data_IF_133116750452
#
_entry.id   IF_133116750452
#
_cell.length_a   1.000
_cell.length_b   1.000
_cell.length_c   1.000
_cell.angle_alpha   90.00
_cell.angle_beta   90.00
_cell.angle_gamma   90.00
#
_symmetry.space_group_name_H-M   'P 1'
#
loop_
_entity.id
_entity.type
_entity.pdbx_description
1 polymer ?
#
# COMPACT_ATOMS: atom_id res chain seq x y z
N UNK A 1 1.89 -11.70 -1.72
CA UNK A 1 1.64 -10.30 -2.46
C UNK A 1 1.02 -9.35 -2.14
N UNK A 2 -0.26 -9.62 -1.88
CA UNK A 2 -0.83 -8.80 -0.82
C UNK A 2 -0.80 -7.77 0.27
N UNK A 3 -0.05 -8.32 0.92
CA UNK A 3 0.38 -8.12 2.27
C UNK A 3 1.99 -7.31 2.16
N UNK A 4 2.40 -7.78 0.66
CA UNK A 4 4.05 -6.57 0.40
C UNK A 4 3.40 -5.53 -0.50
N UNK A 5 2.06 -4.91 -1.14
CA UNK A 5 1.10 -4.22 -1.48
C UNK A 5 0.87 -3.46 0.05
N UNK A 6 0.32 -3.92 0.83
CA UNK A 6 0.16 -3.17 2.25
C UNK A 6 1.61 -2.93 3.05
N UNK A 7 2.15 -3.43 3.27
CA UNK A 7 3.71 -2.68 3.53
C UNK A 7 3.88 -1.81 2.84
N UNK A 8 4.11 -1.66 1.37
CA UNK A 8 4.78 -0.85 0.72
C UNK A 8 3.33 0.82 0.76
N UNK A 9 2.19 0.48 1.16
CA UNK A 9 1.20 1.46 0.91
C UNK A 9 1.70 2.14 2.40
N UNK A 10 1.56 1.23 3.73
CA UNK A 10 1.82 1.72 4.75
C UNK A 10 3.23 2.75 4.49
N UNK A 11 4.02 2.02 4.29
CA UNK A 11 5.91 3.23 4.24
C UNK A 11 5.40 4.44 3.15
N UNK A 12 5.07 4.39 1.96
CA UNK A 12 4.63 5.81 1.23
C UNK A 12 3.38 6.38 2.24
N UNK A 13 2.72 5.93 3.10
CA UNK A 13 1.71 7.23 3.58
C UNK A 13 2.47 7.73 4.75
N UNK A 14 2.99 6.67 5.65
CA UNK A 14 4.18 7.43 6.41
C UNK A 14 5.07 8.06 6.08
N UNK A 15 5.76 8.31 4.93
CA UNK A 15 6.50 9.20 4.54
C UNK A 15 5.84 10.42 4.00
N UNK A 16 4.90 10.42 3.91
CA UNK A 16 3.91 11.46 3.01
C UNK A 16 3.33 12.02 4.33
N UNK A 17 3.03 11.87 5.31
CA UNK A 17 2.62 12.69 6.88
C UNK A 17 1.46 12.05 6.64
N UNK A 18 0.71 11.44 5.95
CA UNK A 18 -0.28 10.68 5.92
C UNK A 18 -0.67 9.47 6.89
N UNK A 19 -0.24 9.77 8.40
CA UNK A 19 -0.82 9.03 9.16
C UNK A 19 -2.48 8.50 9.31
N UNK A 20 -2.75 7.40 8.57
CA UNK A 20 -4.20 6.70 8.19
C UNK A 20 -4.23 6.54 9.58
N UNK A 21 -5.27 6.79 10.34
CA UNK A 21 -5.71 6.85 11.42
C UNK A 21 -5.80 5.38 11.68
N UNK A 22 -4.38 4.33 12.17
CA UNK A 22 -5.36 3.29 12.69
C UNK A 22 -6.16 3.33 13.94
N UNK A 23 -7.55 3.86 14.09
CA UNK A 23 -8.26 3.63 14.86
C UNK A 23 -8.40 2.22 14.29
N UNK A 24 -8.39 1.19 15.12
CA UNK A 24 -8.29 -0.02 15.50
C UNK A 24 -9.71 -0.33 15.60
N UNK A 25 -10.40 -0.56 14.41
CA UNK A 25 -11.69 -1.86 14.49
C UNK A 25 -10.88 -2.74 15.11
N UNK A 26 -12.16 -3.52 16.12
CA UNK A 26 -11.35 -4.51 17.04
C UNK A 26 -11.55 -5.65 16.55
N UNK A 27 -12.08 -6.05 15.41
CA UNK A 27 -11.96 -6.97 13.98
C UNK A 27 -11.05 -7.30 13.40
N UNK A 28 -10.75 -8.16 13.12
CA UNK A 28 -9.70 -8.63 11.82
C UNK A 28 -10.12 -8.66 10.82
N UNK A 29 -9.90 -7.30 10.47
CA UNK A 29 -9.61 -7.09 8.69
C UNK A 29 -8.78 -7.40 7.77
N UNK A 30 -9.24 -8.03 6.71
CA UNK A 30 -8.63 -9.29 5.52
C UNK A 30 -7.37 -8.04 4.75
N UNK A 31 -6.60 -8.36 4.67
CA UNK A 31 -5.53 -7.48 3.91
C UNK A 31 -5.95 -6.92 2.85
N UNK A 32 -7.38 -6.77 1.77
CA UNK A 32 -7.76 -6.43 0.81
C UNK A 32 -8.43 -5.07 1.50
N UNK A 33 -9.48 -5.41 2.87
CA UNK A 33 -9.91 -4.21 3.19
C UNK A 33 -9.08 -3.26 3.55
N UNK A 34 -8.42 -3.66 4.30
CA UNK A 34 -7.02 -2.60 4.85
C UNK A 34 -6.86 -1.65 3.56
N UNK A 35 -6.12 -2.30 2.31
CA UNK A 35 -5.68 -1.55 0.98
C UNK A 35 -6.90 -0.85 0.68
N UNK A 36 -8.20 -1.12 0.61
CA UNK A 36 -9.16 -0.12 0.34
C UNK A 36 -9.62 0.87 1.72
N UNK A 37 -8.98 1.10 2.72
CA UNK A 37 -8.31 1.98 3.94
C UNK A 37 -8.25 2.70 3.22
N UNK A 38 -6.77 2.68 2.11
CA UNK A 38 -5.81 3.35 2.11
C UNK A 38 -5.75 4.18 0.75
N UNK A 39 -6.48 3.42 -0.45
CA UNK A 39 -6.83 3.65 -1.76
C UNK A 39 -8.27 4.09 -2.02
N UNK A 40 -9.28 3.61 -1.15
CA UNK A 40 -10.41 3.58 -1.80
C UNK A 40 -10.96 2.25 -2.29
N UNK A 41 -12.43 1.95 -2.49
CA UNK A 41 -13.22 1.47 -3.42
C UNK A 41 -13.28 1.81 -4.98
N UNK A 42 -13.40 3.05 -5.19
CA UNK A 42 -13.55 3.62 -6.05
C UNK A 42 -12.72 3.18 -7.74
N UNK A 43 -13.58 3.53 -8.68
CA UNK A 43 -13.15 2.92 -10.31
C UNK A 43 -12.11 3.56 -10.33
N UNK A 44 -10.76 2.44 -10.68
CA UNK A 44 -9.36 2.70 -10.38
C UNK A 44 -8.20 2.64 -9.29
N UNK A 45 -9.20 1.91 -8.59
CA UNK A 45 -8.44 1.58 -7.09
C UNK A 45 -7.28 1.13 -7.51
N UNK A 46 -7.01 -0.17 -8.01
CA UNK A 46 -5.68 -0.94 -8.43
C UNK A 46 -4.80 0.22 -9.00
N UNK A 47 -5.29 1.06 -9.49
CA UNK A 47 -3.94 2.36 -10.17
C UNK A 47 -3.64 2.92 -9.19
N UNK A 48 -4.43 2.92 -8.02
CA UNK A 48 -4.37 4.35 -6.89
C UNK A 48 -3.43 3.14 -5.93
N UNK A 49 -3.17 1.54 -6.13
CA UNK A 49 -2.50 0.94 -5.44
C UNK A 49 -0.88 0.85 -6.12
N UNK A 50 -0.99 0.57 -7.28
CA UNK A 50 0.41 0.33 -8.54
C UNK A 50 0.82 1.43 -8.00
N UNK A 51 0.69 2.81 -8.68
CA UNK A 51 1.45 3.74 -9.27
C UNK A 51 2.49 4.79 -7.91
N UNK A 52 1.56 4.82 -6.74
CA UNK A 52 2.15 5.19 -5.85
C UNK A 52 3.85 3.60 -5.53
N UNK A 53 3.42 3.08 -5.43
CA UNK A 53 4.37 1.41 -5.42
C UNK A 53 5.51 1.66 -6.40
N UNK A 54 4.93 2.01 -7.66
CA UNK A 54 6.11 1.83 -8.74
C UNK A 54 6.80 3.17 -8.62
N UNK A 55 6.54 4.20 -8.34
CA UNK A 55 6.90 5.51 -8.73
C UNK A 55 7.90 5.73 -7.51
N UNK A 56 7.52 4.81 -6.32
CA UNK A 56 8.59 5.01 -4.77
C UNK A 56 9.97 3.73 -5.10
N UNK A 57 9.83 3.28 -6.58
CA UNK A 57 10.84 1.71 -6.75
C UNK A 57 10.82 0.82 -5.78
N UNK A 58 9.19 0.67 -5.00
CA UNK A 58 8.86 -0.15 -4.25
C UNK A 58 8.24 -1.60 -5.29
N UNK A 59 8.60 -1.45 -5.95
CA UNK A 59 8.20 -2.70 -6.67
C UNK A 59 8.87 -3.87 -6.83
N UNK A 60 8.97 -5.69 -6.56
CA UNK A 60 9.60 -5.82 -6.54
C UNK A 60 10.49 -6.27 -7.57
N UNK A 61 9.84 -6.38 -8.52
CA UNK A 61 10.59 -6.45 -10.00
C UNK A 61 11.74 -5.20 -10.01
N UNK A 62 11.27 -4.25 -9.92
CA UNK A 62 12.61 -3.25 -9.55
C UNK A 62 13.32 -3.08 -8.39
N UNK A 63 12.91 -3.25 -7.07
CA UNK A 63 14.08 -3.50 -6.31
C UNK A 63 14.71 -4.78 -6.37
N UNK A 64 14.86 -6.08 -7.15
CA UNK A 64 15.90 -6.73 -7.30
C UNK A 64 17.08 -5.96 -8.21
N UNK A 65 16.24 -5.48 -9.14
CA UNK A 65 17.48 -5.23 -10.07
C UNK A 65 18.42 -3.63 -9.36
N UNK A 66 18.53 -3.35 -8.08
CA UNK A 66 19.86 -2.81 -7.66
C UNK A 66 19.80 -3.74 -6.07
N UNK A 67 20.07 -4.76 -5.71
CA UNK A 67 20.27 -5.93 -4.83
C UNK A 67 21.42 -6.64 -5.55
N UNK A 68 21.75 -6.69 -6.49
CA UNK A 68 22.96 -7.11 -7.42
C UNK A 68 24.20 -6.32 -7.59
#
# INVERSE_FOLDING_TARGET
MVNHFLGCLLSIAKRFGHASAEERSGLPESALQRIWRYVGDACGWLARVVRPVANSNLWRHTCFAFLS
#
